data_IF_046820319348
#
_entry.id   IF_046820319348
#
_cell.length_a   1.000
_cell.length_b   1.000
_cell.length_c   1.000
_cell.angle_alpha   90.00
_cell.angle_beta   90.00
_cell.angle_gamma   90.00
#
_symmetry.space_group_name_H-M   'P 1'
#
loop_
_entity.id
_entity.type
_entity.pdbx_description
1 polymer ?
#
# COMPACT_ATOMS: atom_id res chain seq x y z
N UNK A 1 -49.18 14.32 -11.59
CA UNK A 1 -48.06 14.76 -12.71
C UNK A 1 -47.17 14.89 -11.98
N UNK A 2 -46.38 14.60 -11.49
CA UNK A 2 -45.36 15.31 -10.71
C UNK A 2 -43.76 14.47 -11.22
N UNK A 3 -42.98 15.86 -11.73
CA UNK A 3 -42.08 15.50 -12.67
C UNK A 3 -40.70 15.52 -11.71
N UNK A 4 -40.00 14.20 -11.06
CA UNK A 4 -39.16 14.00 -10.46
C UNK A 4 -37.92 13.43 -11.30
N UNK A 5 -38.34 13.52 -12.39
CA UNK A 5 -37.51 12.63 -13.20
C UNK A 5 -35.79 12.99 -13.95
N UNK A 6 -35.88 14.28 -13.60
CA UNK A 6 -34.53 15.21 -14.99
C UNK A 6 -32.98 14.75 -12.92
N UNK A 7 -33.38 14.71 -11.89
CA UNK A 7 -32.45 14.72 -11.01
C UNK A 7 -31.43 13.25 -10.88
N UNK A 8 -32.68 12.52 -10.74
CA UNK A 8 -32.25 11.16 -11.18
C UNK A 8 -30.66 10.27 -11.78
N UNK A 9 -31.51 11.23 -13.14
CA UNK A 9 -30.56 11.00 -14.59
C UNK A 9 -28.93 11.80 -14.28
N UNK A 10 -29.18 13.07 -13.67
CA UNK A 10 -28.32 13.59 -13.17
C UNK A 10 -26.67 12.97 -12.51
N UNK A 11 -27.57 12.47 -11.54
CA UNK A 11 -26.57 12.01 -10.44
C UNK A 11 -25.88 10.77 -10.86
N UNK A 12 -27.03 9.57 -11.83
CA UNK A 12 -26.20 8.76 -12.65
C UNK A 12 -25.06 8.54 -13.71
N UNK A 13 -25.56 9.90 -14.11
CA UNK A 13 -24.42 10.39 -14.84
C UNK A 13 -23.21 10.17 -14.29
N UNK A 14 -23.14 11.21 -13.37
CA UNK A 14 -21.72 11.39 -12.51
C UNK A 14 -20.69 10.32 -12.28
N UNK A 15 -21.51 9.38 -11.63
CA UNK A 15 -21.37 7.91 -11.14
C UNK A 15 -20.76 7.01 -12.37
N UNK A 16 -20.88 7.23 -13.59
CA UNK A 16 -20.61 6.34 -14.64
C UNK A 16 -19.07 7.16 -15.33
N UNK A 17 -19.27 8.31 -15.22
CA UNK A 17 -18.02 9.27 -15.57
C UNK A 17 -17.04 9.27 -14.50
N UNK A 18 -17.14 9.10 -13.30
CA UNK A 18 -15.94 8.76 -12.12
C UNK A 18 -15.45 7.38 -12.17
N UNK A 19 -16.67 6.10 -12.65
CA UNK A 19 -15.71 5.43 -13.16
C UNK A 19 -14.82 4.86 -14.24
N UNK A 20 -14.94 5.14 -14.91
CA UNK A 20 -14.45 5.78 -16.50
C UNK A 20 -13.29 6.64 -16.67
N UNK A 21 -13.10 7.63 -15.91
CA UNK A 21 -11.63 8.11 -15.37
C UNK A 21 -11.03 7.58 -14.29
N UNK A 22 -11.65 6.70 -13.48
CA UNK A 22 -10.96 5.75 -12.80
C UNK A 22 -10.21 4.82 -13.29
N UNK A 23 -11.23 4.17 -14.85
CA UNK A 23 -10.15 2.63 -15.36
C UNK A 23 -9.65 3.69 -16.45
N UNK A 24 -9.31 4.90 -16.74
CA UNK A 24 -8.50 5.46 -17.58
C UNK A 24 -7.28 5.49 -17.03
N UNK A 25 -7.08 5.66 -15.51
CA UNK A 25 -5.86 5.58 -14.80
C UNK A 25 -4.93 4.37 -14.40
N UNK A 26 -5.57 3.47 -15.71
CA UNK A 26 -4.97 1.93 -15.41
C UNK A 26 -4.06 2.11 -16.81
N UNK A 27 -4.46 2.97 -17.67
CA UNK A 27 -3.19 3.30 -18.97
C UNK A 27 -2.10 3.90 -18.43
N UNK A 28 -2.20 4.37 -17.29
CA UNK A 28 -0.34 4.65 -16.60
C UNK A 28 0.12 3.70 -16.13
N UNK A 29 -0.07 2.65 -16.37
CA UNK A 29 0.52 0.86 -15.72
C UNK A 29 1.62 1.18 -16.96
N UNK A 30 2.86 0.63 -16.45
CA UNK A 30 3.57 0.27 -17.45
C UNK A 30 3.89 -1.66 -17.60
N UNK A 31 3.74 -2.14 -18.78
CA UNK A 31 4.66 -4.00 -19.13
C UNK A 31 5.40 -4.20 -17.53
N UNK A 32 5.01 -4.66 -17.03
CA UNK A 32 5.78 -5.65 -16.01
C UNK A 32 5.31 -5.22 -14.79
N UNK A 33 4.26 -4.10 -14.45
CA UNK A 33 4.07 -3.54 -12.85
C UNK A 33 3.69 -4.23 -12.14
N UNK A 34 4.07 -4.50 -10.53
CA UNK A 34 2.82 -5.53 -10.30
C UNK A 34 1.72 -4.95 -9.97
N UNK A 35 0.52 -5.84 -10.11
CA UNK A 35 -0.57 -5.44 -9.79
C UNK A 35 -1.75 -6.65 -9.44
N UNK A 36 -2.58 -6.33 -8.95
CA UNK A 36 -3.31 -6.97 -8.11
C UNK A 36 -4.52 -6.75 -8.57
N UNK A 37 -5.59 -8.31 -8.64
CA UNK A 37 -7.39 -7.50 -9.44
C UNK A 37 -8.10 -8.23 -8.20
N UNK A 38 -8.84 -7.39 -7.79
CA UNK A 38 -10.07 -8.37 -6.81
C UNK A 38 -11.22 -7.98 -8.04
N UNK A 39 -11.63 -9.80 -8.05
CA UNK A 39 -13.23 -9.71 -9.04
C UNK A 39 -14.23 -10.01 -8.01
N UNK A 40 -15.27 -9.67 -8.87
CA UNK A 40 -16.36 -10.02 -8.18
C UNK A 40 -16.76 -11.13 -7.28
N UNK A 41 -16.18 -12.31 -7.83
CA UNK A 41 -16.26 -13.55 -7.21
C UNK A 41 -15.74 -13.49 -5.97
N UNK A 42 -14.98 -12.28 -5.37
CA UNK A 42 -13.68 -11.65 -3.96
C UNK A 42 -12.65 -12.89 -4.60
N UNK A 43 -12.28 -13.43 -5.58
CA UNK A 43 -10.96 -14.19 -5.37
C UNK A 43 -10.07 -12.79 -6.02
N UNK A 44 -8.85 -13.00 -5.30
CA UNK A 44 -7.79 -12.22 -5.58
C UNK A 44 -6.93 -13.02 -7.07
N UNK A 45 -6.41 -12.10 -8.06
CA UNK A 45 -5.69 -12.40 -8.77
C UNK A 45 -4.17 -11.35 -9.30
N UNK A 46 -2.65 -11.86 -8.30
CA UNK A 46 -1.65 -10.91 -8.63
C UNK A 46 -1.43 -11.37 -9.79
N UNK A 47 -0.48 -10.53 -10.18
CA UNK A 47 0.72 -10.67 -11.19
C UNK A 47 1.46 -9.40 -12.17
N UNK A 48 2.28 -9.58 -12.92
CA UNK A 48 2.44 -8.79 -13.90
C UNK A 48 1.57 -7.89 -15.12
N UNK A 49 1.34 -6.72 -14.51
CA UNK A 49 0.69 -6.39 -15.69
C UNK A 49 1.35 -6.08 -17.35
N UNK A 50 0.17 -6.60 -18.50
CA UNK A 50 0.61 -7.03 -19.51
C UNK A 50 0.14 -5.68 -20.33
N UNK A 51 -1.49 -5.75 -20.16
CA UNK A 51 -1.84 -4.45 -21.11
C UNK A 51 -3.35 -4.32 -20.07
N UNK A 52 -3.92 -3.39 -20.72
CA UNK A 52 -5.15 -2.50 -20.51
C UNK A 52 -6.21 -2.05 -21.99
N UNK A 53 -7.25 -2.66 -22.06
CA UNK A 53 -8.48 -2.18 -23.20
C UNK A 53 -9.30 -1.35 -22.02
N UNK A 54 -10.12 -0.84 -23.12
CA UNK A 54 -11.63 0.21 -22.59
C UNK A 54 -12.45 -1.37 -21.37
N UNK A 55 -12.79 -2.57 -22.18
CA UNK A 55 -13.19 -3.52 -22.00
C UNK A 55 -12.85 -4.72 -20.73
N UNK A 56 -10.88 -4.55 -20.79
CA UNK A 56 -10.51 -6.05 -19.80
C UNK A 56 -9.51 -5.45 -19.83
N UNK A 57 -8.42 -5.68 -19.03
CA UNK A 57 -7.15 -5.96 -18.22
C UNK A 57 -6.76 -7.42 -18.53
N UNK A 58 -5.51 -7.14 -18.51
CA UNK A 58 -4.65 -8.50 -19.11
C UNK A 58 -3.01 -8.53 -18.06
N UNK A 59 -2.95 -9.70 -17.03
CA UNK A 59 -1.81 -9.87 -16.40
C UNK A 59 -1.33 -10.89 -16.65
N UNK A 60 0.06 -11.19 -16.37
CA UNK A 60 0.80 -12.53 -16.57
C UNK A 60 1.00 -12.52 -14.80
N UNK A 61 0.30 -13.63 -14.67
CA UNK A 61 0.49 -14.42 -13.30
C UNK A 61 1.45 -15.93 -13.61
N UNK A 62 0.91 -17.04 -13.29
CA UNK A 62 1.39 -18.17 -13.47
C UNK A 62 1.47 -18.59 -14.64
N UNK A 63 -0.18 -18.16 -15.68
CA UNK A 63 -0.38 -18.14 -17.15
C UNK A 63 -0.97 -16.09 -17.56
N UNK A 64 -1.00 -16.16 -18.82
CA UNK A 64 -1.57 -15.27 -18.92
C UNK A 64 -3.20 -15.40 -18.46
N UNK A 65 -3.53 -14.21 -17.98
CA UNK A 65 -5.05 -13.70 -17.25
C UNK A 65 -5.25 -12.64 -18.27
N UNK A 66 -6.69 -13.24 -18.61
CA UNK A 66 -7.32 -11.56 -18.83
C UNK A 66 -8.65 -11.74 -18.52
N UNK A 67 -9.20 -10.55 -17.68
CA UNK A 67 -10.07 -10.40 -16.57
C UNK A 67 -10.69 -9.52 -17.71
N UNK A 68 -12.27 -9.21 -17.43
CA UNK A 68 -12.86 -8.37 -18.22
C UNK A 68 -13.74 -7.36 -17.17
N UNK A 69 -13.51 -5.66 -17.57
CA UNK A 69 -13.92 -4.96 -16.62
C UNK A 69 -15.30 -5.16 -16.01
N UNK A 70 -16.16 -5.62 -16.26
CA UNK A 70 -17.61 -6.08 -15.92
C UNK A 70 -17.49 -6.92 -14.71
N UNK A 71 -16.19 -7.79 -14.74
CA UNK A 71 -15.59 -8.72 -13.59
C UNK A 71 -14.48 -8.07 -12.66
N UNK A 72 -13.90 -7.17 -12.52
CA UNK A 72 -13.26 -6.36 -11.83
C UNK A 72 -14.20 -5.25 -10.98
N UNK A 73 -13.54 -5.37 -9.58
CA UNK A 73 -14.02 -5.02 -8.06
C UNK A 73 -13.02 -4.07 -8.18
N UNK A 74 -11.48 -4.27 -7.75
CA UNK A 74 -10.78 -3.36 -7.58
C UNK A 74 -9.17 -3.65 -8.04
N UNK A 75 -8.55 -2.71 -8.57
CA UNK A 75 -7.42 -2.77 -8.92
C UNK A 75 -6.72 -1.97 -8.24
N UNK A 76 -5.28 -2.92 -7.56
CA UNK A 76 -4.47 -2.25 -6.66
C UNK A 76 -3.28 -2.90 -7.11
N UNK A 77 -1.82 -1.50 -6.41
CA UNK A 77 -0.57 -1.95 -6.81
C UNK A 77 0.27 -2.42 -5.53
N UNK A 78 0.59 -3.79 -5.49
CA UNK A 78 0.68 -4.37 -4.11
C UNK A 78 1.76 -3.66 -3.62
N UNK A 79 2.52 -3.74 -2.03
CA UNK A 79 3.42 -3.34 -1.65
C UNK A 79 4.79 -4.15 -2.34
N UNK A 80 5.65 -3.11 -2.18
CA UNK A 80 6.69 -3.34 -2.85
C UNK A 80 7.74 -5.01 -1.69
N UNK A 81 7.62 -4.26 -0.64
CA UNK A 81 7.65 -4.61 0.74
C UNK A 81 6.87 -4.81 1.61
N UNK A 82 6.66 -5.84 2.08
CA UNK A 82 5.53 -5.94 3.19
C UNK A 82 5.63 -5.45 4.65
N UNK A 83 5.17 -5.36 5.79
CA UNK A 83 5.27 -4.72 7.11
C UNK A 83 5.89 -5.33 7.70
N UNK A 84 6.04 -5.95 7.94
CA UNK A 84 7.00 -6.95 8.40
C UNK A 84 8.45 -6.55 8.17
N UNK A 85 8.56 -6.74 6.41
CA UNK A 85 10.26 -6.12 6.07
C UNK A 85 10.24 -5.00 6.84
N UNK A 86 9.46 -4.07 6.62
CA UNK A 86 10.27 -2.46 6.98
C UNK A 86 10.18 -2.43 8.78
N UNK A 87 9.04 -3.06 9.52
CA UNK A 87 9.84 -3.09 10.48
C UNK A 87 10.86 -3.82 11.10
N UNK A 88 11.30 -4.84 10.72
CA UNK A 88 13.01 -5.52 10.96
C UNK A 88 13.82 -4.59 10.66
N UNK A 89 13.35 -4.12 9.22
CA UNK A 89 14.87 -3.02 8.76
C UNK A 89 14.70 -2.08 9.75
N UNK A 90 13.69 -1.26 10.03
CA UNK A 90 13.64 -0.23 11.10
C UNK A 90 14.13 -0.48 12.44
N UNK A 91 13.77 -1.48 12.64
CA UNK A 91 14.31 -1.94 14.10
C UNK A 91 15.93 -2.00 13.97
N UNK A 92 16.35 -2.96 13.03
CA UNK A 92 17.65 -2.81 13.13
C UNK A 92 18.30 -1.50 13.04
N UNK A 93 18.30 -0.50 12.01
CA UNK A 93 18.69 0.65 12.25
C UNK A 93 18.02 1.48 13.75
N UNK A 94 17.30 1.02 14.11
CA UNK A 94 16.91 1.82 15.41
C UNK A 94 17.58 1.37 16.32
N UNK A 95 18.25 0.27 16.88
CA UNK A 95 18.93 -0.22 17.73
C UNK A 95 20.37 0.00 17.35
N UNK A 96 20.62 0.22 15.91
CA UNK A 96 22.04 1.08 15.70
C UNK A 96 22.47 2.19 16.10
N UNK A 97 21.28 2.81 15.64
CA UNK A 97 20.99 4.71 16.13
C UNK A 97 21.61 4.54 17.87
N UNK A 98 20.16 3.76 18.73
CA UNK A 98 20.17 3.71 19.64
C UNK A 98 21.12 3.04 20.56
N UNK A 99 22.08 2.09 19.70
CA UNK A 99 23.08 1.75 20.85
C UNK A 99 24.30 2.35 20.40
N UNK A 100 24.43 3.29 19.79
CA UNK A 100 25.07 4.37 19.93
C UNK A 100 25.08 5.44 20.86
N UNK A 101 23.66 6.01 21.06
CA UNK A 101 23.33 6.77 21.91
C UNK A 101 23.37 5.94 23.62
N UNK A 102 23.57 4.73 23.56
CA UNK A 102 23.10 4.34 24.76
C UNK A 102 24.75 4.30 25.78
N UNK A 103 25.39 4.23 24.49
CA UNK A 103 27.13 3.69 24.54
C UNK A 103 27.54 4.96 24.86
N UNK A 104 27.15 6.37 24.62
CA UNK A 104 27.48 7.67 24.84
C UNK A 104 26.41 8.70 25.82
N UNK A 105 25.43 9.35 25.73
CA UNK A 105 24.65 10.21 26.31
C UNK A 105 24.22 9.32 27.41
N UNK A 106 23.52 8.06 27.35
CA UNK A 106 22.94 6.77 27.81
C UNK A 106 24.26 6.60 29.34
N UNK A 107 25.77 6.52 28.86
CA UNK A 107 26.47 6.47 29.52
C UNK A 107 26.56 7.87 30.72
N UNK A 108 26.79 8.71 30.11
CA UNK A 108 26.97 10.07 30.86
C UNK A 108 26.14 10.58 31.56
N UNK A 109 24.62 10.38 31.47
CA UNK A 109 23.75 10.31 31.92
C UNK A 109 24.21 9.54 33.48
N UNK A 110 24.25 8.08 33.22
CA UNK A 110 24.43 7.04 34.18
C UNK A 110 25.29 7.93 35.14
N UNK A 111 26.38 8.42 34.67
CA UNK A 111 28.05 8.64 35.76
C UNK A 111 27.40 9.97 36.72
N UNK A 112 26.33 10.65 36.00
CA UNK A 112 25.46 12.29 37.05
C UNK A 112 24.41 11.58 37.71
N UNK A 113 24.32 10.37 37.93
CA UNK A 113 23.02 10.07 38.91
C UNK A 113 21.96 9.93 38.61
N UNK A 114 21.34 9.98 37.48
CA UNK A 114 20.37 10.20 36.74
C UNK A 114 20.40 8.93 35.63
N UNK A 115 19.77 7.87 35.97
CA UNK A 115 20.04 6.55 35.22
C UNK A 115 18.87 5.91 34.34
N UNK A 116 19.03 6.22 33.41
CA UNK A 116 18.32 5.74 31.97
C UNK A 116 19.09 4.05 32.39
N UNK A 117 18.11 2.71 32.40
CA UNK A 117 18.15 1.52 32.94
C UNK A 117 19.83 1.19 31.22
N UNK A 118 20.59 0.66 31.41
CA UNK A 118 21.22 0.18 30.50
C UNK A 118 20.56 -0.71 28.99
N UNK A 119 20.76 -0.21 27.69
CA UNK A 119 19.86 -0.32 26.57
C UNK A 119 18.96 0.17 26.29
N UNK A 120 18.17 1.22 27.64
CA UNK A 120 16.95 1.41 27.38
C UNK A 120 16.58 2.36 26.08
N UNK A 121 17.98 3.12 25.75
CA UNK A 121 18.21 3.80 24.53
C UNK A 121 17.78 2.87 23.42
N UNK A 122 18.40 2.26 23.29
CA UNK A 122 18.92 0.66 22.30
C UNK A 122 17.26 0.28 22.39
N UNK A 123 16.70 0.06 23.14
CA UNK A 123 15.25 -0.72 23.47
C UNK A 123 14.13 0.55 22.73
N UNK A 124 14.35 1.59 23.13
CA UNK A 124 13.79 2.60 22.10
C UNK A 124 14.21 3.04 20.95
N UNK A 125 14.93 3.06 20.72
CA UNK A 125 15.73 3.13 19.22
C UNK A 125 15.14 2.14 18.39
N UNK A 126 15.15 0.81 18.55
CA UNK A 126 14.84 -0.19 18.06
C UNK A 126 12.95 -0.37 18.09
N UNK A 127 12.29 0.24 19.41
CA UNK A 127 10.79 0.21 19.12
C UNK A 127 10.47 1.58 18.48
N UNK A 128 10.58 2.58 17.92
CA UNK A 128 10.65 3.93 17.50
C UNK A 128 10.65 3.66 15.90
N UNK A 129 12.24 2.53 15.39
CA UNK A 129 12.67 2.10 14.13
C UNK A 129 11.56 1.45 13.69
N UNK A 130 11.15 0.74 14.44
CA UNK A 130 10.23 -0.82 14.02
C UNK A 130 8.94 -0.17 13.43
N UNK A 131 8.35 0.85 14.56
CA UNK A 131 7.08 1.75 14.17
C UNK A 131 7.21 2.38 13.22
N UNK A 132 8.24 3.19 12.79
CA UNK A 132 8.22 3.85 11.68
C UNK A 132 8.40 3.08 10.35
N UNK A 133 9.32 2.04 10.45
CA UNK A 133 9.31 1.32 9.20
C UNK A 133 8.21 0.50 9.10
N UNK A 134 7.19 0.04 9.88
CA UNK A 134 6.18 -0.29 9.49
C UNK A 134 5.05 0.61 8.55
N UNK A 135 5.46 1.50 8.86
CA UNK A 135 4.41 2.74 8.74
C UNK A 135 4.80 2.87 7.45
N UNK A 136 5.43 3.18 6.94
CA UNK A 136 5.95 3.40 5.47
C UNK A 136 6.12 2.23 4.80
N UNK A 137 6.30 1.03 5.05
CA UNK A 137 5.88 -0.13 3.99
C UNK A 137 4.86 -0.75 4.26
N UNK A 138 4.20 -1.46 3.16
CA UNK A 138 3.14 -2.30 3.24
C UNK A 138 1.93 -1.66 2.50
N UNK A 139 2.40 -0.24 2.11
CA UNK A 139 0.97 0.28 1.69
C UNK A 139 0.64 -0.21 -0.12
N UNK A 140 -1.04 -0.28 -0.27
CA UNK A 140 -1.20 -0.70 -1.18
C UNK A 140 -1.59 0.54 -1.60
N UNK A 141 -1.59 0.84 -3.11
CA UNK A 141 -2.66 1.79 -4.34
C UNK A 141 -3.33 1.49 -4.97
N UNK A 142 -4.70 1.95 -4.61
CA UNK A 142 -5.65 1.52 -5.19
C UNK A 142 -6.07 2.37 -6.66
N UNK A 143 -5.76 1.64 -7.52
CA UNK A 143 -5.48 2.48 -8.83
C UNK A 143 -7.03 2.34 -9.70
N UNK A 144 -8.18 2.04 -9.34
CA UNK A 144 -9.59 1.38 -9.83
C UNK A 144 -10.25 0.75 -8.91
N UNK A 145 -11.31 1.62 -8.82
CA UNK A 145 -12.90 1.01 -7.47
C UNK A 145 -13.80 1.01 -8.15
N UNK A 146 -14.68 0.12 -8.56
CA UNK A 146 -16.34 -0.04 -8.64
C UNK A 146 -17.10 0.58 -7.96
#
# INVERSE_FOLDING_TARGET
MMRHLPIIAFLFSLALHAQDAQWANLKSLRKGDRVGVIRTNQKRVEGRFDSVTDSRITLQADSEVSIEKSDVVRVYEPPRHGRLFGTVLGAAIGVAAGGVMDGTLGQRFRNEGDSPAKGLLTAAGAGFGAGIGAAVTGHYRTLYRR
#
